data_IF_335025919103
#
_entry.id   IF_335025919103
#
_cell.length_a   1.000
_cell.length_b   1.000
_cell.length_c   1.000
_cell.angle_alpha   90.00
_cell.angle_beta   90.00
_cell.angle_gamma   90.00
#
_symmetry.space_group_name_H-M   'P 1'
#
loop_
_entity.id
_entity.type
_entity.pdbx_description
1 polymer ?
#
# COMPACT_ATOMS: atom_id res chain seq x y z
N UNK A 1 5.68 -5.90 -16.06
CA UNK A 1 5.75 -6.19 -14.23
C UNK A 1 6.35 -5.25 -14.13
N UNK A 2 6.82 -4.08 -12.50
CA UNK A 2 7.02 -3.22 -12.52
C UNK A 2 7.81 -3.76 -10.85
N UNK A 3 8.64 -3.83 -10.49
CA UNK A 3 8.96 -3.86 -8.73
C UNK A 3 9.70 -3.31 -8.20
N UNK A 4 8.73 -2.82 -6.72
CA UNK A 4 9.20 -1.77 -5.98
C UNK A 4 9.60 -2.45 -4.53
N UNK A 5 11.09 -2.17 -4.26
CA UNK A 5 11.75 -2.89 -3.52
C UNK A 5 11.94 -1.98 -2.24
N UNK A 6 11.01 -2.49 -1.37
CA UNK A 6 11.09 -1.48 0.11
C UNK A 6 12.08 -2.26 1.45
N UNK A 7 12.58 -3.29 1.12
CA UNK A 7 13.67 -3.60 2.27
C UNK A 7 14.48 -4.75 1.56
N UNK A 8 15.60 -4.64 2.31
CA UNK A 8 16.27 -6.17 1.98
C UNK A 8 16.21 -7.43 2.96
N UNK A 9 16.04 -8.45 2.56
CA UNK A 9 15.80 -9.98 3.33
C UNK A 9 17.13 -9.94 4.41
N UNK A 10 17.03 -10.34 5.63
CA UNK A 10 17.71 -11.03 6.23
C UNK A 10 18.64 -11.86 6.05
N UNK A 11 19.55 -11.85 6.80
CA UNK A 11 21.06 -12.88 5.81
C UNK A 11 21.10 -13.20 4.48
N UNK A 12 20.71 -11.70 4.04
CA UNK A 12 21.02 -11.72 2.31
C UNK A 12 20.65 -12.88 1.77
N UNK A 13 19.28 -13.52 2.25
CA UNK A 13 18.42 -14.38 1.66
C UNK A 13 17.53 -13.51 0.33
N UNK A 14 17.61 -14.26 -0.74
CA UNK A 14 16.74 -13.59 -1.84
C UNK A 14 15.27 -13.36 -1.71
N UNK A 15 15.00 -11.82 -2.00
CA UNK A 15 13.34 -11.65 -2.05
C UNK A 15 12.71 -11.96 -3.03
N UNK A 16 11.65 -13.33 -3.01
CA UNK A 16 10.83 -13.84 -4.11
C UNK A 16 10.34 -12.52 -5.03
N UNK A 17 10.61 -12.09 -6.17
CA UNK A 17 10.33 -11.63 -7.22
C UNK A 17 9.35 -11.66 -8.40
N UNK A 18 9.17 -12.66 -8.42
CA UNK A 18 8.24 -13.43 -9.71
C UNK A 18 6.74 -13.32 -8.96
N UNK A 19 5.81 -12.89 -10.37
CA UNK A 19 4.65 -12.94 -10.20
C UNK A 19 3.82 -14.32 -9.80
N UNK A 20 3.30 -14.35 -8.44
CA UNK A 20 2.74 -15.86 -8.65
C UNK A 20 1.32 -15.33 -8.82
N UNK A 21 0.60 -16.55 -9.99
CA UNK A 21 -0.72 -16.70 -10.28
C UNK A 21 -1.24 -17.94 -9.68
N UNK A 22 -0.87 -18.40 -8.16
CA UNK A 22 -1.17 -19.07 -7.02
C UNK A 22 -0.62 -18.76 -5.60
N UNK A 23 -1.48 -18.80 -4.75
CA UNK A 23 -1.26 -17.90 -3.49
C UNK A 23 -0.25 -19.30 -2.78
N UNK A 24 1.38 -18.68 -3.11
CA UNK A 24 1.86 -19.02 -2.68
C UNK A 24 2.60 -18.88 -0.90
N UNK A 25 3.36 -19.34 -0.42
CA UNK A 25 3.68 -18.96 1.24
C UNK A 25 4.55 -17.52 1.29
N UNK A 26 4.60 -16.95 0.43
CA UNK A 26 5.16 -15.43 0.90
C UNK A 26 4.91 -14.61 0.11
N UNK A 27 3.22 -14.79 -0.05
CA UNK A 27 2.72 -13.91 -0.98
C UNK A 27 1.59 -13.25 -0.87
N UNK A 28 1.16 -11.85 -0.53
CA UNK A 28 -0.29 -11.12 -0.11
C UNK A 28 -0.47 -10.86 -1.36
N UNK A 29 -1.87 -10.08 -1.36
CA UNK A 29 -2.54 -9.76 -2.81
C UNK A 29 -2.92 -8.37 -1.81
N UNK A 30 -1.92 -7.39 -2.88
CA UNK A 30 -2.40 -5.81 -2.96
C UNK A 30 -3.91 -5.25 -3.08
N UNK A 31 -3.46 -6.00 -4.54
CA UNK A 31 -4.79 -5.73 -4.97
C UNK A 31 -4.72 -7.04 -6.30
N UNK A 32 -5.61 -6.69 -7.67
CA UNK A 32 -5.78 -7.47 -8.59
C UNK A 32 -5.08 -7.56 -9.46
N UNK A 33 -4.13 -6.16 -9.31
CA UNK A 33 -2.50 -6.25 -10.61
C UNK A 33 -1.37 -5.72 -9.59
N UNK A 34 -1.33 -5.99 -8.40
CA UNK A 34 -0.26 -5.70 -7.01
C UNK A 34 -0.40 -6.82 -6.08
N UNK A 35 1.03 -7.02 -5.26
CA UNK A 35 1.25 -8.24 -4.51
C UNK A 35 2.41 -8.07 -3.84
N UNK A 36 2.15 -7.85 -2.64
CA UNK A 36 3.33 -8.05 -1.73
C UNK A 36 4.28 -9.30 -1.66
N UNK A 37 5.61 -8.87 -1.54
CA UNK A 37 6.53 -10.19 -1.26
C UNK A 37 7.38 -10.19 -0.20
N UNK A 38 7.22 -11.53 1.19
CA UNK A 38 7.95 -11.48 1.82
C UNK A 38 8.88 -12.34 2.16
N UNK A 39 9.62 -12.08 2.73
CA UNK A 39 11.30 -12.72 3.19
C UNK A 39 10.89 -14.45 4.07
N UNK A 40 9.86 -14.14 4.92
CA UNK A 40 9.54 -15.16 5.50
C UNK A 40 8.15 -15.48 5.08
N UNK A 41 7.73 -16.92 5.78
CA UNK A 41 6.34 -17.28 5.06
C UNK A 41 5.39 -16.62 5.91
N UNK A 42 4.43 -16.16 5.27
CA UNK A 42 3.09 -15.56 5.63
C UNK A 42 2.02 -17.03 5.89
N UNK A 43 2.13 -18.18 6.00
CA UNK A 43 0.85 -19.29 5.15
C UNK A 43 0.42 -19.29 6.60
N UNK A 44 0.55 -18.88 7.90
CA UNK A 44 0.03 -18.87 9.28
C UNK A 44 -0.23 -17.54 9.38
N UNK A 45 -0.17 -16.35 8.87
CA UNK A 45 -1.16 -15.59 9.17
C UNK A 45 -2.52 -15.78 9.18
N UNK A 46 -3.53 -15.68 9.67
CA UNK A 46 -4.87 -16.02 9.94
C UNK A 46 -5.44 -14.37 9.00
N UNK A 47 -6.76 -14.64 8.58
CA UNK A 47 -7.52 -13.32 7.60
C UNK A 47 -7.78 -12.23 8.82
N UNK A 48 -7.72 -11.26 8.48
CA UNK A 48 -7.87 -10.06 9.54
C UNK A 48 -9.54 -9.97 9.85
N UNK A 49 -10.14 -10.06 10.81
CA UNK A 49 -11.25 -9.22 11.37
C UNK A 49 -11.45 -8.18 10.96
N UNK A 50 -12.44 -7.38 11.16
CA UNK A 50 -13.03 -6.13 10.74
C UNK A 50 -12.15 -5.42 11.41
N UNK A 51 -12.05 -5.27 12.48
CA UNK A 51 -11.11 -4.39 13.63
C UNK A 51 -10.01 -5.15 13.70
N UNK A 52 -9.79 -5.76 13.61
CA UNK A 52 -7.76 -6.13 13.65
C UNK A 52 -6.80 -5.15 12.70
N UNK A 53 -5.86 -5.12 12.88
CA UNK A 53 -5.36 -3.88 12.49
C UNK A 53 -4.05 -5.05 11.45
N UNK A 54 -3.84 -4.70 9.57
CA UNK A 54 -4.18 -5.66 9.29
C UNK A 54 -1.88 -5.55 8.63
N UNK A 55 -1.73 -4.13 8.12
CA UNK A 55 -0.62 -3.92 8.14
C UNK A 55 -0.09 -2.74 8.92
N UNK A 56 1.17 -2.51 9.80
CA UNK A 56 1.48 -1.41 9.76
C UNK A 56 3.05 -1.19 9.31
N UNK A 57 2.77 0.45 8.23
CA UNK A 57 4.27 0.81 7.60
C UNK A 57 4.93 1.77 8.25
N UNK A 58 6.29 1.70 8.80
CA UNK A 58 6.92 2.53 9.88
C UNK A 58 8.28 2.58 8.79
N UNK A 59 7.64 4.75 9.15
CA UNK A 59 8.49 5.05 8.07
C UNK A 59 9.91 6.05 9.08
N UNK A 60 11.08 6.24 9.05
CA UNK A 60 12.01 6.64 9.59
C UNK A 60 13.40 7.33 8.91
N UNK A 61 13.09 8.73 9.06
CA UNK A 61 13.97 9.49 8.59
C UNK A 61 14.26 9.95 9.53
N UNK A 62 15.81 9.83 9.49
CA UNK A 62 17.22 10.07 10.30
C UNK A 62 17.58 11.18 9.42
N UNK A 63 18.01 12.46 9.98
CA UNK A 63 18.74 13.82 9.40
C UNK A 63 20.11 13.43 9.25
N UNK A 64 20.53 14.00 8.32
CA UNK A 64 22.29 13.79 7.91
C UNK A 64 23.42 14.51 9.00
N UNK A 65 23.93 13.56 9.63
CA UNK A 65 24.98 14.27 10.42
C UNK A 65 26.23 15.52 9.57
N UNK A 66 26.08 16.45 9.85
CA UNK A 66 26.79 17.54 9.32
C UNK A 66 28.12 17.08 9.09
N UNK A 67 28.58 16.38 7.87
CA UNK A 67 30.30 16.03 7.61
C UNK A 67 30.79 17.43 7.11
N UNK A 68 31.56 18.28 7.00
CA UNK A 68 31.29 20.05 6.72
C UNK A 68 31.81 19.35 4.68
N UNK A 69 31.92 18.26 4.07
CA UNK A 69 32.61 18.41 2.87
C UNK A 69 31.58 17.68 2.10
N UNK A 70 30.60 17.24 2.22
CA UNK A 70 29.96 16.07 1.73
C UNK A 70 27.87 16.29 1.88
N UNK A 71 27.21 16.86 0.84
CA UNK A 71 25.80 16.75 0.91
C UNK A 71 25.28 15.38 1.36
N UNK A 72 25.30 15.16 2.34
CA UNK A 72 24.71 14.06 2.74
C UNK A 72 23.16 14.21 2.93
N UNK A 73 22.91 13.09 1.81
CA UNK A 73 21.13 12.92 2.26
C UNK A 73 20.49 12.33 3.40
N UNK A 74 19.43 12.80 3.82
CA UNK A 74 18.49 12.09 4.84
C UNK A 74 18.68 10.83 4.53
N UNK A 75 18.67 9.90 5.67
CA UNK A 75 18.27 8.54 5.16
C UNK A 75 17.37 7.98 5.60
N UNK A 76 16.57 7.52 4.50
CA UNK A 76 14.94 6.96 4.85
C UNK A 76 14.89 5.39 5.28
N UNK A 77 14.47 4.66 6.09
CA UNK A 77 14.04 3.18 6.43
C UNK A 77 12.84 2.85 6.40
N UNK A 78 12.68 2.13 5.85
CA UNK A 78 11.09 1.96 5.95
C UNK A 78 10.82 0.16 6.52
N UNK A 79 9.95 -0.12 7.04
CA UNK A 79 9.75 -1.36 7.97
C UNK A 79 8.11 -1.21 7.61
N UNK A 80 7.92 -3.00 6.92
CA UNK A 80 6.76 -3.17 7.03
C UNK A 80 6.65 -4.71 7.47
N UNK A 81 5.34 -4.11 8.62
CA UNK A 81 4.87 -5.43 9.24
C UNK A 81 3.33 -5.97 8.91
N UNK A 82 3.21 -7.47 8.84
CA UNK A 82 1.99 -7.84 8.27
C UNK A 82 1.73 -8.55 9.63
N UNK A 83 0.12 -8.02 10.06
CA UNK A 83 -0.46 -8.71 11.32
C UNK A 83 -1.44 -9.85 10.85
N UNK A 84 -1.65 -10.20 9.94
CA UNK A 84 -3.03 -10.50 9.28
C UNK A 84 -2.97 -10.56 8.16
N UNK A 85 -3.63 -11.55 7.30
CA UNK A 85 -3.68 -11.61 5.29
C UNK A 85 -5.47 -10.90 4.94
N UNK A 86 -5.41 -10.08 4.34
CA UNK A 86 -6.50 -9.31 3.98
C UNK A 86 -7.65 -10.09 2.92
N UNK A 87 -8.64 -10.86 3.07
CA UNK A 87 -8.96 -11.62 1.68
C UNK A 87 -9.05 -10.90 0.59
N UNK A 88 -9.01 -11.12 -0.68
CA UNK A 88 -9.43 -10.78 -1.56
C UNK A 88 -10.71 -9.83 -2.00
N UNK A 89 -11.87 -10.42 -1.22
CA UNK A 89 -12.83 -9.17 -1.44
C UNK A 89 -13.12 -7.85 -0.49
N UNK A 90 -11.94 -7.82 0.14
CA UNK A 90 -11.73 -6.43 1.29
C UNK A 90 -10.53 -5.67 0.69
N UNK A 91 -11.06 -4.40 0.70
CA UNK A 91 -10.06 -3.19 0.65
C UNK A 91 -8.83 -2.64 1.70
N UNK A 92 -8.23 -2.25 1.87
CA UNK A 92 -6.85 -1.87 2.47
C UNK A 92 -7.12 -0.06 3.11
N UNK A 93 -8.06 0.13 3.80
CA UNK A 93 -7.93 1.12 4.07
C UNK A 93 -7.64 1.80 5.59
N UNK A 94 -6.95 2.69 5.40
CA UNK A 94 -6.23 3.36 6.66
C UNK A 94 -7.12 4.12 7.95
N UNK A 95 -6.53 2.77 8.60
CA UNK A 95 -7.11 3.33 10.25
C UNK A 95 -6.53 4.38 11.12
N UNK A 96 -4.65 4.27 11.16
CA UNK A 96 -4.35 4.67 11.79
C UNK A 96 -2.91 5.67 11.26
N UNK A 97 -2.83 6.89 11.57
CA UNK A 97 -1.49 7.73 11.09
C UNK A 97 -0.98 8.51 12.45
N UNK A 98 0.59 8.44 12.29
CA UNK A 98 0.88 8.90 13.82
C UNK A 98 2.58 9.33 13.17
N UNK A 99 2.78 10.70 13.66
CA UNK A 99 4.35 11.48 13.67
C UNK A 99 4.59 11.39 14.73
N UNK A 100 6.11 11.07 14.92
CA UNK A 100 6.94 11.81 16.15
C UNK A 100 7.85 12.02 15.88
N UNK A 101 8.30 13.38 16.65
CA UNK A 101 9.80 13.82 16.00
C UNK A 101 10.90 13.45 17.44
N UNK A 102 12.33 12.66 17.55
CA UNK A 102 13.21 12.44 18.24
C UNK A 102 14.01 13.68 18.68
N UNK A 103 14.30 14.34 20.13
CA UNK A 103 15.37 15.32 20.36
C UNK A 103 16.15 15.06 19.31
N UNK A 104 16.75 14.34 18.78
CA UNK A 104 18.18 14.19 17.95
C UNK A 104 17.32 14.66 16.35
N UNK A 105 16.18 15.20 15.99
CA UNK A 105 15.19 15.02 14.77
C UNK A 105 15.36 13.92 13.97
N UNK A 106 15.34 13.04 14.25
CA UNK A 106 14.85 11.59 13.94
C UNK A 106 13.14 11.66 13.49
N UNK A 107 12.53 11.67 12.36
CA UNK A 107 10.69 11.80 12.31
C UNK A 107 11.01 10.05 12.24
N UNK A 108 9.96 9.99 13.18
CA UNK A 108 8.83 8.34 12.89
C UNK A 108 8.05 9.11 12.36
N UNK A 109 7.34 7.84 11.20
CA UNK A 109 5.88 8.32 11.05
C UNK A 109 5.64 6.78 10.98
N UNK A 110 4.04 6.87 11.42
CA UNK A 110 3.61 5.11 11.49
C UNK A 110 2.20 5.31 11.28
N UNK A 111 1.86 4.17 9.80
CA UNK A 111 0.54 4.32 9.19
C UNK A 111 0.29 2.58 9.35
N UNK A 112 -0.81 3.39 9.99
CA UNK A 112 -1.60 1.55 10.86
C UNK A 112 -2.88 1.40 9.50
N UNK A 113 -3.15 0.33 8.48
CA UNK A 113 -3.98 0.05 7.89
C UNK A 113 -4.67 -1.04 8.07
N UNK A 114 -6.00 -1.13 7.95
CA UNK A 114 -7.10 -2.42 8.35
C UNK A 114 -8.22 -2.84 6.90
N UNK A 115 -8.43 -4.01 7.48
CA UNK A 115 -9.72 -4.52 5.67
C UNK A 115 -10.70 -4.03 6.33
N UNK A 116 -11.19 -3.65 5.23
CA UNK A 116 -12.36 -2.93 5.45
C UNK A 116 -13.10 -4.16 4.09
N UNK A 117 -14.73 -3.88 4.05
CA UNK A 117 -15.38 -4.77 3.24
C UNK A 117 -15.54 -3.90 1.99
N UNK A 118 -15.55 -4.66 0.59
CA UNK A 118 -16.24 -3.27 -0.30
C UNK A 118 -17.33 -3.79 -0.62
N UNK A 119 -17.85 -2.68 -0.57
CA UNK A 119 -19.49 -2.63 -1.07
C UNK A 119 -20.19 -2.09 -2.27
N UNK A 120 -21.28 -2.69 -2.48
CA UNK A 120 -21.66 -2.17 -4.15
C UNK A 120 -21.78 -0.04 -4.16
N UNK A 121 -20.98 0.19 -5.00
CA UNK A 121 -21.37 1.26 -5.19
C UNK A 121 -22.45 2.00 -6.44
N UNK A 122 -22.84 3.04 -6.36
CA UNK A 122 -23.97 3.03 -7.38
C UNK A 122 -23.66 3.82 -8.91
N UNK A 123 -24.13 3.79 -9.35
CA UNK A 123 -23.96 4.67 -10.77
C UNK A 123 -23.79 6.04 -10.59
N UNK A 124 -22.27 6.57 -11.28
CA UNK A 124 -21.33 7.59 -11.08
C UNK A 124 -20.64 8.16 -9.79
N UNK A 125 -20.67 7.03 -8.47
CA UNK A 125 -20.10 7.07 -7.63
C UNK A 125 -18.69 6.46 -7.79
N UNK A 126 -17.78 7.31 -6.71
CA UNK A 126 -16.55 7.32 -6.19
C UNK A 126 -16.27 5.73 -5.97
N UNK A 127 -15.64 4.92 -6.87
CA UNK A 127 -15.15 3.70 -6.66
C UNK A 127 -13.70 3.42 -5.99
N UNK A 128 -12.95 4.47 -6.44
CA UNK A 128 -11.51 3.98 -5.99
C UNK A 128 -10.58 5.18 -5.90
N UNK A 129 -9.33 5.41 -5.96
CA UNK A 129 -8.08 6.06 -6.35
C UNK A 129 -7.62 5.58 -7.36
N UNK A 130 -7.13 5.74 -8.52
CA UNK A 130 -6.41 5.15 -9.87
C UNK A 130 -5.16 6.17 -9.85
N UNK A 131 -3.87 5.36 -9.25
CA UNK A 131 -2.12 5.87 -9.71
C UNK A 131 -2.09 6.25 -10.96
N UNK A 132 -1.94 7.22 -11.26
CA UNK A 132 -1.49 8.34 -12.45
C UNK A 132 -0.25 7.63 -12.88
N UNK A 133 0.57 6.93 -12.26
CA UNK A 133 1.65 6.32 -12.58
C UNK A 133 1.21 5.14 -13.62
N UNK A 134 0.83 4.20 -13.15
CA UNK A 134 0.28 2.71 -13.79
C UNK A 134 -0.99 2.47 -14.15
N UNK A 135 -1.80 3.14 -13.36
CA UNK A 135 -3.30 3.21 -13.63
C UNK A 135 -4.38 2.20 -12.91
N UNK A 136 -3.48 1.87 -12.12
CA UNK A 136 -3.56 0.72 -10.81
C UNK A 136 -4.85 1.46 -9.79
N UNK A 137 -5.44 0.82 -9.70
CA UNK A 137 -6.59 1.12 -8.58
C UNK A 137 -7.02 0.64 -7.36
N UNK A 138 -6.94 1.57 -6.42
CA UNK A 138 -7.36 1.46 -4.93
C UNK A 138 -8.34 1.14 -5.06
N UNK A 139 -9.19 0.23 -5.20
CA UNK A 139 -10.91 0.30 -5.09
C UNK A 139 -11.25 0.31 -3.82
N UNK A 140 -12.34 0.95 -3.09
CA UNK A 140 -13.22 0.91 -2.06
C UNK A 140 -14.63 0.54 -2.56
N UNK A 141 -14.97 0.32 -3.19
CA UNK A 141 -16.11 -0.15 -3.86
C UNK A 141 -16.17 -0.99 -5.05
N UNK A 142 -17.10 -1.89 -5.63
CA UNK A 142 -17.40 -2.40 -6.59
C UNK A 142 -18.65 -2.10 -7.10
N UNK A 143 -17.88 -1.77 -8.62
CA UNK A 143 -19.00 -1.09 -9.54
C UNK A 143 -20.07 -2.04 -9.82
N UNK A 144 -21.41 -1.62 -10.02
CA UNK A 144 -22.62 -2.09 -10.77
C UNK A 144 -22.47 -3.35 -12.17
N UNK A 145 -23.16 -4.65 -12.43
CA UNK A 145 -23.19 -4.50 -13.61
C UNK A 145 -23.18 -3.69 -14.93
N UNK A 146 -21.88 -4.01 -16.10
CA UNK A 146 -22.23 -3.48 -17.09
C UNK A 146 -21.51 -1.78 -16.80
N UNK A 147 -21.03 -1.25 -15.32
CA UNK A 147 -20.34 -0.33 -15.06
C UNK A 147 -19.26 -0.60 -14.79
N UNK A 148 -18.09 0.14 -15.34
CA UNK A 148 -16.67 -0.03 -14.80
C UNK A 148 -16.11 1.51 -13.82
N UNK A 149 -14.62 1.08 -13.06
CA UNK A 149 -13.79 2.17 -12.39
C UNK A 149 -13.14 2.75 -13.16
N UNK A 150 -13.62 4.01 -14.05
CA UNK A 150 -13.05 4.51 -14.82
C UNK A 150 -12.78 6.02 -14.31
N UNK A 151 -11.75 6.52 -14.78
CA UNK A 151 -10.94 7.98 -14.04
C UNK A 151 -12.24 8.60 -15.32
N UNK A 152 -12.77 9.56 -14.58
CA UNK A 152 -13.56 10.71 -15.31
C UNK A 152 -12.94 11.98 -16.25
N UNK A 153 -12.09 12.48 -15.34
CA UNK A 153 -11.21 13.91 -15.64
C UNK A 153 -10.16 13.47 -15.40
N UNK A 154 -8.81 14.06 -16.46
CA UNK A 154 -7.33 13.71 -16.18
C UNK A 154 -6.77 14.64 -15.00
N UNK A 155 -7.54 14.70 -14.06
CA UNK A 155 -7.26 15.67 -13.54
C UNK A 155 -6.82 14.53 -11.74
N UNK A 156 -5.30 15.09 -11.71
CA UNK A 156 -4.65 14.40 -10.50
C UNK A 156 -4.44 15.11 -8.84
N UNK A 157 -4.67 14.42 -8.12
CA UNK A 157 -4.54 14.68 -6.68
C UNK A 157 -3.67 13.99 -5.84
N UNK A 158 -3.26 14.93 -4.88
CA UNK A 158 -2.43 13.55 -4.21
C UNK A 158 -3.18 12.76 -3.11
N UNK A 159 -2.53 11.47 -3.20
CA UNK A 159 -3.30 10.19 -2.19
C UNK A 159 -2.23 10.17 -1.22
N UNK A 160 -2.53 9.33 -0.21
CA UNK A 160 -1.84 8.36 0.80
C UNK A 160 -2.46 7.23 0.91
N UNK A 161 -2.22 5.82 0.02
CA UNK A 161 -3.13 4.61 0.23
C UNK A 161 -1.57 3.93 0.45
N UNK A 162 -1.93 2.92 0.75
CA UNK A 162 -1.19 1.37 1.43
C UNK A 162 0.08 1.46 0.23
N UNK A 163 1.39 1.92 0.79
CA UNK A 163 2.43 1.60 0.18
C UNK A 163 2.75 3.07 -1.36
N UNK A 164 1.69 3.60 -1.66
CA UNK A 164 1.75 4.59 -2.55
C UNK A 164 1.38 5.79 -1.71
N UNK A 165 2.07 7.33 -1.85
CA UNK A 165 1.85 8.48 -1.61
C UNK A 165 2.24 9.02 -3.19
N UNK A 166 1.21 9.90 -3.68
CA UNK A 166 1.61 10.49 -5.39
C UNK A 166 0.26 10.84 -5.86
N UNK A 167 0.47 10.71 -7.08
CA UNK A 167 -0.77 11.75 -7.65
C UNK A 167 -1.84 10.39 -8.50
N UNK A 168 -2.57 10.78 -8.30
CA UNK A 168 -3.62 10.01 -8.50
C UNK A 168 -5.16 10.35 -8.90
N UNK A 169 -5.80 9.75 -10.07
CA UNK A 169 -7.03 10.29 -10.58
C UNK A 169 -8.24 9.74 -9.82
N UNK A 170 -9.45 10.30 -9.51
CA UNK A 170 -10.45 9.85 -9.08
C UNK A 170 -11.34 9.28 -10.05
N UNK A 171 -11.58 7.90 -9.68
CA UNK A 171 -12.23 6.89 -10.63
C UNK A 171 -13.96 6.92 -10.22
N UNK A 172 -14.48 6.53 -10.88
CA UNK A 172 -15.92 6.91 -10.61
C UNK A 172 -16.83 5.57 -11.74
N UNK A 173 -17.50 4.79 -10.96
CA UNK A 173 -18.38 3.83 -11.73
C UNK A 173 -19.19 5.08 -12.87
N UNK A 174 -19.14 4.14 -14.33
CA UNK A 174 -19.47 4.66 -15.71
C UNK A 174 -19.26 3.44 -16.58
N UNK A 175 -19.91 3.76 -17.61
CA UNK A 175 -19.99 2.95 -18.62
C UNK A 175 -18.82 3.42 -19.06
N UNK A 176 -18.20 1.93 -20.57
CA UNK A 176 -16.52 2.12 -20.81
C UNK A 176 -17.12 3.44 -22.09
#
# INVERSE_FOLDING_TARGET
>A
MRIERMCRCPHRSECPMEWSSKQDNYTMSLSNRSQLKFCQTIADLLHCSAESQAITVTETVTPSSVSQNVASMPSTQTTIQAACNCPHNRYWKLHQYSNSESENGTIYTSTIYKCSEIYKCNENEFCGNMRADYYFTYYQCSCPHGLMCLQKDHETYNISELLYTGSAYKAICTPN
#
